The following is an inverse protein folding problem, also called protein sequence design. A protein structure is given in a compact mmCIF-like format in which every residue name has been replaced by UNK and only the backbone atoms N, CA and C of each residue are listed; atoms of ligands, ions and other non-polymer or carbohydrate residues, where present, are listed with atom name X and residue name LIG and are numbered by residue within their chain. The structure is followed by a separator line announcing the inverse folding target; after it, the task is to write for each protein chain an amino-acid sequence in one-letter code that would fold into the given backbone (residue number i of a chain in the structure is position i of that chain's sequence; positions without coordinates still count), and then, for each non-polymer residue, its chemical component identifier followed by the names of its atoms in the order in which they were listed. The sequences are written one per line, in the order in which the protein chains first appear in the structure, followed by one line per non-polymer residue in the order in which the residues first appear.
data_IF_589266462666
#
_entry.id   IF_589266462666
#
_cell.length_a   1.000
_cell.length_b   1.000
_cell.length_c   1.000
_cell.angle_alpha   90.00
_cell.angle_beta   90.00
_cell.angle_gamma   90.00
#
_symmetry.space_group_name_H-M   'P 1'
#
loop_
_entity.id
_entity.type
_entity.pdbx_description
1 polymer ?
#
# COMPACT_ATOMS: atom_id res chain seq x y z
N UNK A 1 6.04 58.03 -44.64
CA UNK A 1 6.54 57.45 -42.74
C UNK A 1 5.72 55.86 -43.15
N UNK A 2 6.88 55.10 -42.48
CA UNK A 2 6.78 53.84 -42.53
C UNK A 2 7.02 53.52 -41.27
N UNK A 3 5.87 53.18 -41.18
CA UNK A 3 5.62 52.64 -39.41
C UNK A 3 6.17 50.98 -39.83
N UNK A 4 7.89 50.90 -38.65
CA UNK A 4 8.41 48.89 -38.66
C UNK A 4 7.50 48.75 -37.58
N UNK A 5 6.44 48.12 -37.26
CA UNK A 5 6.29 47.23 -36.15
C UNK A 5 6.95 46.03 -35.86
N UNK A 6 8.27 46.61 -34.53
CA UNK A 6 8.99 45.43 -34.71
C UNK A 6 8.44 44.62 -33.64
N UNK A 7 7.79 43.29 -34.30
CA UNK A 7 7.44 41.78 -33.00
C UNK A 7 8.62 41.86 -32.07
N UNK A 8 8.43 41.93 -30.80
CA UNK A 8 9.51 41.27 -30.04
C UNK A 8 8.72 39.88 -30.20
N UNK A 9 9.35 39.23 -30.37
CA UNK A 9 8.62 37.96 -29.67
C UNK A 9 9.61 37.32 -28.73
N UNK A 10 8.72 37.08 -27.74
CA UNK A 10 9.29 37.04 -26.21
C UNK A 10 8.90 35.59 -26.19
N UNK A 11 10.65 34.46 -26.70
CA UNK A 11 10.64 33.35 -26.21
C UNK A 11 11.14 33.10 -24.63
N UNK A 12 9.48 32.58 -24.16
CA UNK A 12 9.54 32.37 -22.79
C UNK A 12 10.05 30.86 -22.95
N UNK A 13 11.48 30.66 -22.64
CA UNK A 13 12.16 29.33 -22.38
C UNK A 13 11.06 28.88 -21.02
N UNK A 14 10.25 27.93 -21.52
CA UNK A 14 9.46 27.11 -20.39
C UNK A 14 10.99 25.91 -20.06
N UNK A 15 11.59 26.02 -19.02
CA UNK A 15 12.50 25.12 -18.32
C UNK A 15 11.37 23.54 -18.24
N UNK A 16 11.08 22.69 -19.17
CA UNK A 16 10.17 21.63 -19.52
C UNK A 16 11.78 20.96 -18.54
N UNK A 17 11.70 20.46 -17.32
CA UNK A 17 12.33 19.62 -16.85
C UNK A 17 11.91 18.20 -16.84
N UNK A 18 12.69 17.15 -17.82
CA UNK A 18 12.12 16.44 -18.04
C UNK A 18 12.32 15.67 -17.03
N UNK A 19 11.25 14.62 -16.29
CA UNK A 19 11.48 13.55 -15.46
C UNK A 19 12.15 12.51 -15.59
N UNK A 20 13.37 12.07 -14.43
CA UNK A 20 14.48 10.81 -14.97
C UNK A 20 13.66 9.34 -14.50
N UNK A 21 12.50 9.55 -13.95
CA UNK A 21 11.87 8.31 -13.78
C UNK A 21 10.32 8.55 -13.74
N UNK A 22 9.92 7.29 -13.59
CA UNK A 22 8.41 7.13 -13.30
C UNK A 22 8.29 6.42 -12.23
N UNK A 23 7.06 6.16 -11.77
CA UNK A 23 6.92 5.05 -10.56
C UNK A 23 5.41 4.64 -11.29
N UNK A 24 5.30 3.44 -11.76
CA UNK A 24 3.72 2.96 -12.15
C UNK A 24 3.00 3.17 -11.21
N UNK A 25 2.90 2.83 -9.78
CA UNK A 25 2.04 2.63 -9.26
C UNK A 25 2.35 3.24 -7.27
N UNK A 26 2.09 4.68 -6.91
CA UNK A 26 2.40 4.93 -5.64
C UNK A 26 1.65 5.01 -4.46
N UNK A 27 0.66 3.86 -4.49
CA UNK A 27 -0.11 3.60 -3.95
C UNK A 27 -0.47 2.08 -3.62
N UNK A 28 -0.22 1.45 -2.97
CA UNK A 28 0.45 0.22 -3.28
C UNK A 28 -0.46 -0.71 -1.58
N UNK A 29 -1.29 -1.64 -1.81
CA UNK A 29 -2.28 -2.25 -1.13
C UNK A 29 -1.98 -3.44 -0.50
N UNK A 30 -1.55 -3.82 0.67
CA UNK A 30 -0.61 -5.14 1.06
C UNK A 30 -2.14 -6.39 2.20
N UNK A 31 -2.19 -7.29 2.02
CA UNK A 31 -3.30 -7.42 3.07
C UNK A 31 -1.85 -9.52 3.51
N UNK A 32 -1.88 -9.94 4.61
CA UNK A 32 -2.04 -10.82 5.01
C UNK A 32 -1.83 -11.36 6.26
N UNK A 33 -1.62 -12.14 7.37
CA UNK A 33 -2.23 -12.89 8.28
C UNK A 33 -1.42 -12.47 9.31
N UNK A 34 -1.71 -12.45 10.90
CA UNK A 34 -0.53 -12.05 11.82
C UNK A 34 0.46 -12.73 11.97
N UNK A 35 0.53 -13.77 11.59
CA UNK A 35 0.96 -15.61 11.27
C UNK A 35 2.05 -15.56 10.54
N UNK A 36 2.02 -14.94 9.44
CA UNK A 36 2.61 -15.18 8.11
C UNK A 36 4.29 -14.48 8.58
N UNK A 37 5.60 -14.80 8.11
CA UNK A 37 6.73 -14.40 8.02
C UNK A 37 6.87 -12.63 7.39
N UNK A 38 6.18 -12.98 6.49
CA UNK A 38 6.18 -11.76 5.38
C UNK A 38 5.21 -11.42 4.52
N UNK A 39 4.66 -10.50 4.42
CA UNK A 39 3.74 -10.08 3.04
C UNK A 39 4.30 -9.42 2.42
N UNK A 40 3.81 -8.77 1.21
CA UNK A 40 4.18 -7.67 0.28
C UNK A 40 4.04 -7.84 -0.94
N UNK A 41 4.14 -6.59 -1.82
CA UNK A 41 3.68 -6.35 -2.97
C UNK A 41 4.40 -5.57 -4.20
N UNK A 42 4.63 -5.84 -5.18
CA UNK A 42 5.11 -5.24 -5.93
C UNK A 42 5.14 -4.07 -6.53
N UNK A 43 5.13 -2.73 -7.23
CA UNK A 43 5.70 -1.87 -8.25
C UNK A 43 6.57 -1.37 -8.64
N UNK A 44 6.79 -0.99 -9.89
CA UNK A 44 7.83 -0.89 -10.79
C UNK A 44 8.25 0.80 -10.39
N UNK A 45 9.45 0.88 -11.35
CA UNK A 45 10.09 2.50 -11.43
C UNK A 45 10.79 2.18 -12.72
N UNK A 46 10.16 3.01 -14.12
CA UNK A 46 10.83 3.07 -15.50
C UNK A 46 12.02 4.35 -15.12
N UNK A 47 12.91 4.00 -15.29
CA UNK A 47 14.22 4.66 -15.78
C UNK A 47 13.78 5.64 -17.22
N UNK A 48 13.71 6.72 -17.07
CA UNK A 48 13.48 7.89 -18.79
C UNK A 48 14.63 8.42 -19.06
N UNK A 49 16.00 8.39 -18.01
CA UNK A 49 17.44 9.00 -18.22
C UNK A 49 18.10 7.87 -17.72
N UNK A 50 19.08 7.92 -17.75
CA UNK A 50 21.17 7.19 -16.74
C UNK A 50 21.03 8.21 -15.85
N UNK A 51 20.85 8.12 -14.59
CA UNK A 51 20.56 9.15 -13.50
C UNK A 51 21.30 8.16 -12.29
N UNK A 52 21.50 8.92 -11.02
CA UNK A 52 21.36 7.75 -9.39
C UNK A 52 20.02 8.65 -8.90
N UNK A 53 19.67 7.59 -8.19
CA UNK A 53 17.91 8.14 -7.33
C UNK A 53 18.73 7.72 -6.26
N UNK A 54 18.06 8.83 -5.21
CA UNK A 54 18.44 8.55 -3.57
C UNK A 54 16.91 8.18 -3.17
N UNK A 55 16.74 7.72 -2.02
CA UNK A 55 15.80 7.26 -1.72
C UNK A 55 16.25 7.33 -0.32
N UNK A 56 14.34 7.13 0.67
CA UNK A 56 14.49 7.37 1.67
C UNK A 56 13.26 7.09 2.28
N UNK A 57 12.96 6.27 3.72
CA UNK A 57 12.01 6.31 4.04
C UNK A 57 11.23 7.82 5.17
N UNK A 58 10.27 8.92 4.75
CA UNK A 58 9.99 9.67 5.48
C UNK A 58 8.54 9.22 6.27
N UNK A 59 7.99 8.07 6.28
CA UNK A 59 6.82 7.86 6.90
C UNK A 59 6.83 6.34 7.40
N UNK A 60 6.81 6.17 8.90
CA UNK A 60 6.54 5.05 9.07
C UNK A 60 4.97 4.86 10.38
N UNK A 61 4.27 4.01 9.84
CA UNK A 61 3.07 4.31 10.88
C UNK A 61 2.10 2.76 11.21
N UNK A 62 3.42 2.01 11.26
CA UNK A 62 3.19 0.52 11.32
C UNK A 62 2.92 0.42 12.91
N UNK A 63 2.27 -1.07 13.77
CA UNK A 63 1.93 -1.28 15.27
C UNK A 63 3.45 -1.34 15.44
N UNK A 64 3.96 -1.33 16.72
CA UNK A 64 5.54 -1.50 17.28
C UNK A 64 6.51 -2.48 17.07
N UNK A 65 5.27 -3.79 16.71
CA UNK A 65 5.82 -5.20 16.84
C UNK A 65 5.94 -5.56 15.33
N UNK A 66 5.75 -4.79 14.65
CA UNK A 66 6.06 -4.67 13.08
C UNK A 66 7.59 -4.53 12.79
N UNK A 67 8.14 -5.18 11.72
CA UNK A 67 9.31 -4.66 11.27
C UNK A 67 8.71 -4.27 9.29
N UNK A 68 9.74 -3.87 8.70
CA UNK A 68 9.57 -3.70 7.67
C UNK A 68 11.05 -3.86 7.16
N UNK A 69 10.93 -4.28 5.53
CA UNK A 69 12.12 -4.05 4.48
C UNK A 69 12.12 -3.88 3.53
N UNK A 70 12.58 -3.17 2.52
CA UNK A 70 12.37 -2.52 1.09
C UNK A 70 13.33 -3.33 0.16
N UNK A 71 13.11 -3.72 -1.05
CA UNK A 71 13.93 -4.23 -2.51
C UNK A 71 13.94 -3.06 -3.17
N UNK A 72 15.04 -2.80 -3.48
CA UNK A 72 14.67 -1.41 -4.93
C UNK A 72 16.29 -1.35 -5.59
N UNK A 73 16.68 -2.33 -6.65
CA UNK A 73 15.42 -3.51 -7.16
C UNK A 73 16.47 -4.51 -5.58
N UNK A 74 17.85 -4.37 -5.02
CA UNK A 74 17.91 -5.12 -4.44
C UNK A 74 17.10 -5.15 -2.98
N UNK A 75 17.40 -6.24 -2.29
CA UNK A 75 16.89 -6.20 -0.74
C UNK A 75 17.67 -5.70 0.26
N UNK A 76 17.05 -4.82 0.96
CA UNK A 76 17.75 -4.61 2.18
C UNK A 76 17.43 -5.27 3.47
N UNK A 77 17.93 -5.35 4.53
CA UNK A 77 18.15 -5.88 5.64
C UNK A 77 16.86 -4.48 6.73
N UNK A 78 16.13 -5.72 7.13
CA UNK A 78 15.13 -4.85 8.47
C UNK A 78 15.96 -3.35 8.92
N UNK A 79 14.96 -2.58 9.00
CA UNK A 79 15.44 -1.18 9.10
C UNK A 79 16.44 -0.42 8.58
N UNK A 80 16.69 -0.74 7.03
CA UNK A 80 17.27 -0.13 6.25
C UNK A 80 16.35 1.24 5.92
N UNK A 81 16.37 2.85 6.07
CA UNK A 81 15.69 3.42 6.04
C UNK A 81 15.84 4.45 4.94
N UNK A 82 17.25 4.21 4.12
CA UNK A 82 17.87 4.96 2.99
C UNK A 82 18.88 4.60 2.48
N UNK A 83 19.00 4.53 0.64
CA UNK A 83 19.65 4.36 -0.20
C UNK A 83 19.95 5.43 -1.68
N UNK A 84 20.79 4.58 -2.27
CA UNK A 84 20.94 4.92 -3.55
C UNK A 84 20.93 3.93 -5.22
N UNK A 85 20.67 3.94 -6.03
CA UNK A 85 20.14 3.44 -7.20
C UNK A 85 20.58 3.89 -8.25
N UNK A 86 21.59 3.52 -9.07
CA UNK A 86 21.79 4.19 -10.38
C UNK A 86 20.65 3.61 -11.80
N UNK A 87 19.75 3.98 -12.22
CA UNK A 87 19.04 3.83 -13.33
C UNK A 87 19.62 4.19 -14.43
N UNK A 88 19.03 2.94 -15.72
CA UNK A 88 19.46 3.33 -16.87
C UNK A 88 18.24 3.62 -17.87
N UNK A 89 17.88 4.85 -18.73
CA UNK A 89 17.23 4.76 -19.75
C UNK A 89 16.67 3.57 -20.40
N UNK A 90 15.05 3.50 -20.31
CA UNK A 90 13.98 2.08 -20.57
C UNK A 90 14.38 0.95 -20.03
N UNK A 91 15.01 0.87 -19.25
CA UNK A 91 15.19 -0.11 -17.97
C UNK A 91 13.78 0.15 -16.58
N UNK A 92 13.22 -0.97 -16.75
CA UNK A 92 12.67 -0.87 -15.34
C UNK A 92 12.96 -2.03 -14.12
N UNK A 93 12.50 -0.90 -12.71
CA UNK A 93 13.62 -1.49 -11.67
C UNK A 93 12.06 -2.19 -10.76
N UNK A 94 12.06 -3.26 -9.90
CA UNK A 94 10.98 -3.67 -9.32
C UNK A 94 11.34 -2.75 -7.84
N UNK A 95 10.04 -2.46 -6.80
CA UNK A 95 10.49 -1.53 -6.13
C UNK A 95 8.93 -2.45 -5.32
N UNK A 96 9.50 -2.68 -3.90
CA UNK A 96 8.65 -3.52 -3.22
C UNK A 96 8.67 -2.99 -1.43
N UNK A 97 7.96 -2.85 -0.58
CA UNK A 97 7.97 -3.28 1.14
C UNK A 97 7.37 -4.49 1.30
N UNK A 98 8.43 -5.29 2.48
CA UNK A 98 7.64 -6.30 3.04
C UNK A 98 7.36 -5.80 4.19
N UNK A 99 6.65 -6.51 4.64
CA UNK A 99 6.01 -5.72 6.12
C UNK A 99 5.96 -7.47 6.91
N UNK A 100 6.69 -7.43 8.00
CA UNK A 100 6.65 -8.31 8.80
C UNK A 100 5.73 -8.57 10.38
N UNK A 101 4.12 -8.95 10.67
CA UNK A 101 3.75 -8.46 11.36
C UNK A 101 4.01 -9.19 12.78
N UNK A 102 4.80 -10.27 13.33
CA UNK A 102 5.64 -11.09 13.92
C UNK A 102 4.38 -11.50 15.08
N UNK A 103 3.61 -11.80 14.59
CA UNK A 103 2.82 -12.36 15.33
C UNK A 103 1.25 -11.46 15.89
N UNK A 104 1.59 -10.22 15.33
CA UNK A 104 0.37 -8.71 15.84
C UNK A 104 -0.56 -8.50 14.55
N UNK A 105 -1.76 -8.44 14.76
CA UNK A 105 -2.68 -7.95 13.97
C UNK A 105 -2.88 -6.83 14.02
N UNK A 106 -3.12 -6.23 13.30
CA UNK A 106 -3.03 -4.68 12.53
C UNK A 106 -3.05 -3.97 11.41
N UNK A 107 -3.04 -2.82 11.27
CA UNK A 107 -3.21 -2.12 9.96
C UNK A 107 -1.73 -0.86 10.45
N UNK A 108 -0.76 -0.75 9.01
CA UNK A 108 0.12 0.34 9.11
C UNK A 108 0.13 1.12 7.76
N UNK A 109 1.46 1.68 7.64
CA UNK A 109 1.85 2.32 6.21
C UNK A 109 3.49 2.68 6.10
N UNK A 110 4.28 2.30 5.13
CA UNK A 110 4.75 3.30 4.72
C UNK A 110 5.18 3.84 3.83
N UNK A 111 6.05 5.41 3.67
CA UNK A 111 6.08 6.03 2.60
C UNK A 111 7.77 6.19 2.45
N UNK A 112 7.98 6.02 0.88
CA UNK A 112 9.29 6.36 0.35
C UNK A 112 9.21 7.37 -0.48
N UNK A 113 10.27 8.30 -0.44
CA UNK A 113 10.44 8.99 -0.99
C UNK A 113 11.63 8.96 -2.10
N UNK A 114 11.46 9.19 -3.47
CA UNK A 114 12.69 8.43 -4.41
C UNK A 114 12.59 10.00 -5.13
N UNK A 115 14.07 10.26 -5.31
CA UNK A 115 14.33 11.62 -6.10
C UNK A 115 15.70 11.57 -7.01
N UNK A 116 15.88 12.31 -7.79
CA UNK A 116 16.96 12.68 -8.80
C UNK A 116 17.54 14.47 -8.54
N UNK A 117 17.09 15.16 -7.22
CA UNK A 117 17.47 16.06 -6.98
C UNK A 117 17.35 17.27 -7.25
N UNK A 118 16.21 16.66 -8.80
CA UNK A 118 15.09 17.74 -9.75
C UNK A 118 13.61 17.46 -9.16
N UNK A 119 13.51 16.06 -9.44
CA UNK A 119 11.75 15.91 -9.10
C UNK A 119 12.01 14.71 -8.05
N UNK A 120 10.81 14.31 -7.15
CA UNK A 120 10.59 13.43 -6.68
C UNK A 120 8.91 12.55 -6.87
N UNK A 121 9.28 11.76 -5.95
CA UNK A 121 7.55 10.67 -6.23
C UNK A 121 7.87 10.37 -4.55
N UNK A 122 6.37 9.90 -4.29
CA UNK A 122 6.32 9.61 -3.12
C UNK A 122 5.47 8.05 -3.44
N UNK A 123 6.19 7.36 -2.75
CA UNK A 123 5.77 5.87 -2.90
C UNK A 123 5.21 5.46 -1.35
N UNK A 124 3.78 4.62 -1.23
CA UNK A 124 3.56 4.56 0.11
C UNK A 124 2.79 3.25 -0.32
N UNK A 125 3.01 2.11 1.02
CA UNK A 125 2.23 0.62 1.07
C UNK A 125 1.62 0.78 2.34
N UNK A 126 0.33 0.04 1.96
CA UNK A 126 -0.14 0.16 3.07
C UNK A 126 -0.82 -1.29 3.30
N UNK A 127 -0.37 -2.17 4.35
CA UNK A 127 -0.75 -3.18 4.60
C UNK A 127 -1.69 -3.33 6.23
N UNK A 128 -2.44 -4.54 5.88
CA UNK A 128 -3.38 -5.00 6.94
C UNK A 128 -2.83 -6.50 7.28
N UNK A 129 -2.80 -6.83 8.46
CA UNK A 129 -2.46 -8.27 8.48
C UNK A 129 -3.89 -8.51 9.65
N UNK A 130 -4.58 -9.49 9.34
CA UNK A 130 -5.61 -9.89 9.97
C UNK A 130 -5.22 -11.04 10.53
N UNK A 131 -5.87 -10.97 11.79
CA UNK A 131 -6.01 -12.34 12.10
C UNK A 131 -6.71 -13.15 11.58
N UNK A 132 -6.05 -14.51 11.22
CA UNK A 132 -7.17 -15.54 10.98
C UNK A 132 -7.27 -16.71 11.54
N UNK A 133 -8.06 -15.94 12.72
CA UNK A 133 -9.28 -17.02 13.32
C UNK A 133 -10.22 -15.87 13.04
N UNK A 134 -11.33 -17.30 12.55
CA UNK A 134 -12.55 -17.21 12.76
C UNK A 134 -12.36 -17.09 14.47
N UNK A 135 -12.44 -15.65 15.17
CA UNK A 135 -12.87 -15.84 16.31
C UNK A 135 -13.57 -17.08 17.16
N UNK A 136 -13.28 -18.22 17.07
CA UNK A 136 -14.29 -19.63 17.54
C UNK A 136 -14.60 -19.63 18.93
N UNK A 137 -14.41 -18.68 19.45
CA UNK A 137 -14.74 -17.74 20.63
C UNK A 137 -15.69 -16.66 20.62
N UNK A 138 -16.33 -15.98 19.66
CA UNK A 138 -17.44 -15.38 19.60
C UNK A 138 -18.92 -15.56 20.74
N UNK A 139 -19.05 -15.71 21.74
CA UNK A 139 -19.62 -16.94 22.24
C UNK A 139 -20.92 -15.28 22.42
N UNK A 140 -21.41 -15.18 21.18
CA UNK A 140 -22.66 -14.45 21.30
C UNK A 140 -24.37 -14.70 21.33
N UNK A 141 -24.26 -14.97 22.47
CA UNK A 141 -25.98 -14.78 22.45
C UNK A 141 -27.02 -14.53 21.25
N UNK A 142 -27.82 -15.70 20.97
CA UNK A 142 -28.77 -15.57 19.88
C UNK A 142 -29.76 -14.15 19.90
N UNK A 143 -30.03 -13.80 21.08
CA UNK A 143 -30.28 -12.24 21.97
C UNK A 143 -29.76 -11.37 21.60
N UNK A 144 -28.41 -11.21 20.93
CA UNK A 144 -27.65 -9.70 20.71
C UNK A 144 -27.95 -9.81 19.33
N UNK A 145 -28.35 -10.94 18.30
CA UNK A 145 -28.42 -10.74 17.14
C UNK A 145 -29.46 -9.72 16.49
N UNK A 146 -29.26 -9.38 15.47
CA UNK A 146 -30.20 -8.08 14.91
C UNK A 146 -29.99 -8.42 13.88
N UNK A 147 -29.69 -8.69 12.76
CA UNK A 147 -30.11 -9.51 11.36
C UNK A 147 -28.72 -10.08 11.02
N UNK A 148 -28.93 -11.26 10.21
CA UNK A 148 -27.79 -12.11 9.85
C UNK A 148 -27.95 -12.16 8.11
N UNK A 149 -26.74 -11.43 7.47
CA UNK A 149 -26.26 -11.46 5.66
C UNK A 149 -25.65 -12.85 5.31
N UNK A 150 -25.62 -13.37 3.99
CA UNK A 150 -25.35 -13.79 3.22
C UNK A 150 -23.89 -12.82 2.65
N UNK A 151 -23.20 -12.92 1.89
CA UNK A 151 -21.60 -12.47 1.31
C UNK A 151 -22.37 -11.29 0.45
N UNK A 152 -23.38 -11.47 -0.32
CA UNK A 152 -24.00 -10.63 -1.11
C UNK A 152 -25.24 -9.55 -0.57
N UNK A 153 -25.19 -9.71 0.60
CA UNK A 153 -25.54 -8.39 1.53
C UNK A 153 -27.07 -9.07 1.71
N UNK A 154 -27.82 -9.77 1.72
CA UNK A 154 -29.27 -10.54 1.50
C UNK A 154 -29.15 -10.52 3.48
N UNK A 155 -30.85 -10.31 3.70
CA UNK A 155 -30.92 -11.18 4.95
C UNK A 155 -31.53 -12.42 4.93
N UNK A 156 -31.27 -13.02 6.07
CA UNK A 156 -31.55 -14.54 5.98
C UNK A 156 -32.22 -14.77 7.05
N UNK A 157 -32.94 -15.22 7.53
CA UNK A 157 -33.95 -15.95 8.47
C UNK A 157 -33.30 -17.10 9.38
N UNK A 158 -32.40 -17.69 8.58
CA UNK A 158 -31.76 -19.12 8.89
C UNK A 158 -30.02 -18.82 8.69
N UNK A 159 -29.64 -19.62 9.17
CA UNK A 159 -28.11 -20.26 8.72
C UNK A 159 -28.34 -21.37 8.42
N UNK A 160 -26.77 -21.80 7.72
CA UNK A 160 -27.00 -23.46 7.00
C UNK A 160 -25.25 -23.81 7.19
N UNK A 161 -24.98 -25.20 7.85
CA UNK A 161 -24.26 -25.04 7.70
C UNK A 161 -22.80 -25.21 6.98
N UNK A 162 -21.80 -24.97 7.64
CA UNK A 162 -20.41 -24.73 6.25
C UNK A 162 -20.33 -23.79 5.45
N UNK A 163 -20.85 -22.71 6.06
CA UNK A 163 -21.00 -21.15 5.54
C UNK A 163 -20.71 -20.01 6.13
N UNK A 164 -20.58 -19.25 4.93
CA UNK A 164 -20.13 -17.47 5.78
C UNK A 164 -20.99 -16.60 5.68
N UNK A 165 -21.06 -15.77 7.09
CA UNK A 165 -22.48 -14.86 7.17
C UNK A 165 -21.63 -13.64 7.73
N UNK A 166 -22.45 -12.63 7.48
CA UNK A 166 -22.04 -10.98 8.12
C UNK A 166 -23.34 -11.40 9.33
N UNK A 167 -22.78 -10.71 10.59
CA UNK A 167 -24.15 -11.01 11.43
C UNK A 167 -23.85 -9.45 11.71
N UNK A 168 -25.00 -8.87 12.13
CA UNK A 168 -25.10 -7.77 13.31
C UNK A 168 -25.55 -7.72 14.25
N UNK A 169 -25.30 -7.36 15.07
CA UNK A 169 -25.63 -7.11 16.29
C UNK A 169 -26.17 -5.85 17.08
N UNK A 170 -27.14 -5.86 17.97
CA UNK A 170 -27.95 -4.97 18.35
C UNK A 170 -27.04 -3.71 18.89
N UNK A 171 -25.65 -3.77 18.94
CA UNK A 171 -25.44 -2.44 19.34
C UNK A 171 -24.74 -1.80 18.13
N UNK A 172 -25.29 -2.51 16.79
CA UNK A 172 -24.78 -2.12 15.56
C UNK A 172 -23.23 -1.97 14.74
N UNK A 173 -22.58 -3.27 15.43
CA UNK A 173 -21.19 -3.87 15.35
C UNK A 173 -21.83 -5.01 14.30
N UNK A 174 -21.01 -5.30 13.64
CA UNK A 174 -20.73 -6.47 12.05
C UNK A 174 -19.49 -7.23 12.63
N UNK A 175 -20.07 -8.81 12.71
CA UNK A 175 -19.22 -9.32 12.44
C UNK A 175 -19.18 -10.53 11.85
N UNK A 176 -18.30 -11.33 11.30
CA UNK A 176 -17.98 -12.80 10.52
C UNK A 176 -18.12 -13.63 10.77
N UNK A 177 -18.64 -14.30 10.79
CA UNK A 177 -18.93 -15.86 10.92
C UNK A 177 -19.23 -16.66 10.39
N UNK A 178 -18.35 -17.82 10.24
CA UNK A 178 -18.25 -19.43 10.08
C UNK A 178 -19.03 -20.22 10.70
N UNK A 179 -20.19 -20.64 10.66
CA UNK A 179 -20.83 -21.41 11.04
C UNK A 179 -20.21 -23.63 10.57
N UNK A 180 -19.58 -24.19 11.39
CA UNK A 180 -19.82 -25.07 11.33
C UNK A 180 -20.76 -25.94 12.31
N UNK A 181 -20.94 -27.27 11.62
CA UNK A 181 -21.59 -28.02 12.05
C UNK A 181 -22.06 -28.75 13.28
#
# INVERSE_FOLDING_TARGET
MKLIVTFLSFFIFLNLHSQSFSVQQNNIYLSGISSDNDFYQNTYLDGLSNTTLYWSIITDSMPSNWDFSNCFPNCYSIGVTSGTLNISNGQSYYLNCHFYPNNTSGEGFISMEITDSISSEIVTWYGVAGNVGLEENYIFNKKDIKNIYNLNGQILRETEPNQLYIIQLKNNAFIKVFINE
#
